data_IF_311591316828
#
_entry.id   IF_311591316828
#
_cell.length_a   1.000
_cell.length_b   1.000
_cell.length_c   1.000
_cell.angle_alpha   90.00
_cell.angle_beta   90.00
_cell.angle_gamma   90.00
#
_symmetry.space_group_name_H-M   'P 1'
#
loop_
_entity.id
_entity.type
_entity.pdbx_description
1 polymer ?
#
# COMPACT_ATOMS: atom_id res chain seq x y z
N UNK A 1 22.43 4.63 -1.93
CA UNK A 1 21.07 5.68 -2.61
C UNK A 1 19.70 5.27 -1.44
N UNK A 2 20.10 4.91 -0.27
CA UNK A 2 19.16 3.69 0.52
C UNK A 2 18.82 4.37 2.04
N UNK A 3 20.22 5.72 2.47
CA UNK A 3 20.44 5.63 4.10
C UNK A 3 20.20 7.15 3.91
N UNK A 4 19.15 7.78 3.50
CA UNK A 4 18.56 8.95 3.98
C UNK A 4 17.67 9.04 4.86
N UNK A 5 17.45 10.36 5.46
CA UNK A 5 16.86 10.51 7.25
C UNK A 5 15.26 9.98 6.12
N UNK A 6 14.93 10.96 5.09
CA UNK A 6 13.52 10.83 4.81
C UNK A 6 13.03 9.16 4.26
N UNK A 7 14.06 8.65 3.20
CA UNK A 7 13.48 7.64 3.01
C UNK A 7 13.26 6.33 4.54
N UNK A 8 13.94 7.00 5.28
CA UNK A 8 13.32 6.25 6.79
C UNK A 8 12.07 6.00 7.09
N UNK A 9 11.96 7.96 7.72
CA UNK A 9 10.63 8.35 7.77
C UNK A 9 9.63 7.64 7.33
N UNK A 10 9.79 7.57 5.90
CA UNK A 10 8.65 6.98 4.82
C UNK A 10 8.46 5.26 4.94
N UNK A 11 9.45 4.61 5.61
CA UNK A 11 9.39 3.28 5.54
C UNK A 11 8.74 2.95 7.48
N UNK A 12 9.34 4.03 8.48
CA UNK A 12 7.95 3.79 9.76
C UNK A 12 6.62 4.06 9.43
N UNK A 13 6.52 5.23 8.50
CA UNK A 13 5.47 5.17 8.22
C UNK A 13 4.62 4.22 7.58
N UNK A 14 4.98 3.75 6.58
CA UNK A 14 4.53 2.27 5.42
C UNK A 14 4.61 1.15 6.80
N UNK A 15 5.56 0.94 7.93
CA UNK A 15 5.20 -0.17 8.67
C UNK A 15 3.99 0.35 9.79
N UNK A 16 4.11 1.68 10.21
CA UNK A 16 3.07 1.48 10.96
C UNK A 16 1.54 1.29 10.34
N UNK A 17 1.34 2.43 8.55
CA UNK A 17 0.17 1.47 7.98
C UNK A 17 -0.09 0.37 7.92
N UNK A 18 0.91 -0.54 7.74
CA UNK A 18 0.93 -1.76 7.04
C UNK A 18 0.59 -3.19 8.34
N UNK A 19 0.90 -2.15 10.13
CA UNK A 19 0.36 -2.65 11.27
C UNK A 19 -1.32 -2.77 11.34
N UNK A 20 -1.87 -1.48 10.94
CA UNK A 20 -2.92 -1.46 11.63
C UNK A 20 -4.10 -2.08 10.22
N UNK A 21 -3.09 -2.30 9.17
CA UNK A 21 -4.09 -2.47 7.99
C UNK A 21 -4.01 -4.24 8.33
N UNK A 22 -2.94 -5.22 9.17
CA UNK A 22 -2.81 -6.48 9.53
C UNK A 22 -4.00 -6.62 10.39
N UNK A 23 -4.00 -5.67 11.48
CA UNK A 23 -4.64 -5.95 12.79
C UNK A 23 -6.13 -6.35 11.86
N UNK A 24 -6.51 -5.17 10.89
CA UNK A 24 -8.12 -5.19 10.36
C UNK A 24 -8.26 -6.01 9.47
N UNK A 25 -7.40 -6.86 8.89
CA UNK A 25 -7.48 -8.16 8.35
C UNK A 25 -7.79 -9.28 8.84
N UNK A 26 -7.43 -9.59 9.82
CA UNK A 26 -7.40 -10.61 10.63
C UNK A 26 -8.33 -11.20 11.02
N UNK A 27 -9.32 -10.22 10.84
CA UNK A 27 -11.07 -10.56 10.80
C UNK A 27 -11.66 -11.09 9.94
N UNK A 28 -11.00 -11.20 8.82
CA UNK A 28 -11.27 -11.55 7.26
C UNK A 28 -10.50 -12.35 6.33
N UNK A 29 -10.93 -13.21 5.59
CA UNK A 29 -10.62 -14.24 4.37
C UNK A 29 -9.80 -13.93 3.10
N UNK A 30 -8.92 -12.72 3.40
CA UNK A 30 -8.07 -11.62 2.77
C UNK A 30 -6.79 -12.96 1.85
N UNK A 31 -6.89 -12.79 0.77
CA UNK A 31 -5.33 -13.67 0.40
C UNK A 31 -4.31 -12.50 -0.39
N UNK A 32 -4.69 -11.51 -1.10
CA UNK A 32 -4.47 -10.32 -1.85
C UNK A 32 -4.55 -9.01 -1.59
N UNK A 33 -3.93 -8.10 -1.33
CA UNK A 33 -4.19 -6.41 -1.02
C UNK A 33 -3.41 -5.70 -2.35
N UNK A 34 -4.35 -5.16 -2.68
CA UNK A 34 -3.80 -4.00 -3.78
C UNK A 34 -3.47 -2.64 -3.37
N UNK A 35 -2.47 -2.23 -3.58
CA UNK A 35 -1.37 -1.04 -3.27
C UNK A 35 -2.40 0.36 -4.28
N UNK A 36 -2.97 1.05 -3.76
CA UNK A 36 -3.22 2.25 -4.74
C UNK A 36 -3.43 3.89 -3.83
N UNK A 37 -3.43 4.70 -5.03
CA UNK A 37 -3.26 6.42 -4.07
C UNK A 37 -1.58 6.51 -4.49
N UNK A 38 -1.76 8.04 -4.11
CA UNK A 38 -0.56 8.72 -4.58
C UNK A 38 0.89 7.90 -3.52
N UNK A 39 0.39 7.71 -2.60
CA UNK A 39 1.15 7.25 -1.34
C UNK A 39 1.80 5.99 -1.38
N UNK A 40 1.34 5.53 -2.30
CA UNK A 40 1.71 3.54 -2.84
C UNK A 40 2.63 3.53 -3.85
N UNK A 41 3.36 4.79 -4.58
CA UNK A 41 4.10 4.69 -5.48
C UNK A 41 5.57 4.42 -4.95
N UNK A 42 5.92 4.61 -4.09
CA UNK A 42 7.14 4.26 -3.30
C UNK A 42 7.38 2.44 -3.14
N UNK A 43 8.13 2.32 -4.04
CA UNK A 43 8.39 0.53 -3.58
C UNK A 43 8.48 -0.22 -2.27
N UNK A 44 9.03 0.66 -1.44
CA UNK A 44 9.03 0.68 0.03
C UNK A 44 7.55 -0.38 0.77
N UNK A 45 6.49 0.97 0.18
CA UNK A 45 5.34 0.16 1.02
C UNK A 45 4.54 -0.97 0.77
N UNK A 46 5.05 -1.58 -0.38
CA UNK A 46 4.55 -2.76 -1.34
C UNK A 46 5.43 -3.71 -0.61
N UNK A 47 6.97 -3.64 -0.28
CA UNK A 47 7.89 -4.69 0.55
C UNK A 47 7.37 -4.66 2.04
N UNK A 48 7.38 -3.53 2.78
CA UNK A 48 7.00 -3.45 3.91
C UNK A 48 5.44 -4.18 4.13
N UNK A 49 4.15 -3.94 3.43
CA UNK A 49 3.29 -4.33 3.76
C UNK A 49 2.95 -6.33 3.42
N UNK A 50 3.83 -6.40 2.56
CA UNK A 50 4.18 -8.15 2.06
C UNK A 50 4.88 -8.65 3.52
N UNK A 51 5.79 -7.76 4.14
CA UNK A 51 6.27 -8.41 5.10
C UNK A 51 5.89 -8.58 6.40
N UNK A 52 5.03 -7.45 6.69
CA UNK A 52 4.00 -7.04 8.00
C UNK A 52 2.68 -7.79 7.66
N UNK A 53 2.16 -8.20 6.75
CA UNK A 53 0.58 -8.76 6.86
C UNK A 53 0.82 -10.17 6.30
N UNK A 54 2.39 -10.90 5.86
CA UNK A 54 2.18 -12.16 5.12
C UNK A 54 1.52 -12.21 4.33
N UNK A 55 0.66 -11.39 3.33
CA UNK A 55 -0.35 -11.72 2.30
C UNK A 55 0.66 -11.45 0.70
N UNK A 56 0.03 -11.62 0.06
CA UNK A 56 0.29 -10.81 -1.43
C UNK A 56 -0.14 -9.27 -1.90
N UNK A 57 1.05 -9.07 -2.13
CA UNK A 57 0.75 -7.47 -1.89
C UNK A 57 1.16 -7.21 -3.61
N UNK A 58 0.40 -6.78 -4.50
CA UNK A 58 0.45 -5.87 -5.90
C UNK A 58 0.36 -4.46 -5.70
N UNK A 59 1.38 -3.90 -6.05
CA UNK A 59 1.21 -2.69 -6.02
C UNK A 59 1.08 -2.21 -7.33
N UNK A 60 -0.21 -1.40 -7.72
CA UNK A 60 -0.76 -1.02 -8.94
C UNK A 60 0.62 -0.45 -10.01
N UNK A 61 0.39 0.05 -11.16
CA UNK A 61 1.67 0.17 -12.12
C UNK A 61 1.08 1.85 -11.92
N UNK A 62 -0.01 2.38 -11.87
CA UNK A 62 -0.13 3.95 -11.86
C UNK A 62 -0.86 4.17 -10.62
N UNK A 63 -0.52 3.50 -9.50
CA UNK A 63 -1.04 3.89 -8.24
C UNK A 63 -2.12 4.85 -8.18
N UNK A 64 -1.60 6.24 -7.94
CA UNK A 64 -2.29 7.43 -7.82
C UNK A 64 -3.53 7.45 -8.83
N UNK A 65 -3.26 6.43 -9.72
CA UNK A 65 -4.61 7.11 -10.52
C UNK A 65 -5.43 5.71 -11.06
N UNK A 66 -5.55 5.31 -9.39
CA UNK A 66 -6.68 3.70 -9.94
C UNK A 66 -8.37 4.51 -9.78
N UNK A 67 -7.79 5.38 -8.41
CA UNK A 67 -9.17 5.89 -7.73
C UNK A 67 -10.12 6.80 -8.52
N UNK A 68 -8.80 8.43 -9.64
CA UNK A 68 -10.08 8.57 -10.50
C UNK A 68 -10.55 8.78 -11.29
N UNK A 69 -9.85 7.47 -12.44
CA UNK A 69 -10.85 6.83 -13.62
C UNK A 69 -11.91 5.58 -12.91
N UNK A 70 -11.49 5.16 -11.67
CA UNK A 70 -12.82 4.59 -11.50
C UNK A 70 -14.35 5.43 -10.63
N UNK A 71 -13.89 6.62 -10.43
CA UNK A 71 -14.83 7.66 -10.02
C UNK A 71 -15.95 7.75 -11.55
N UNK A 72 -14.22 7.81 -12.56
CA UNK A 72 -15.16 8.40 -13.76
C UNK A 72 -16.14 7.59 -14.59
N UNK A 73 -16.00 6.21 -14.27
CA UNK A 73 -17.00 4.77 -15.11
C UNK A 73 -17.97 5.27 -14.05
N UNK A 74 -18.22 5.87 -13.29
CA UNK A 74 -19.53 5.79 -12.37
C UNK A 74 -20.08 6.95 -12.32
N UNK A 75 -19.38 7.88 -12.91
CA UNK A 75 -19.69 9.59 -12.93
C UNK A 75 -20.78 9.81 -14.19
N UNK A 76 -22.52 8.86 -13.92
CA UNK A 76 -23.11 8.83 -15.27
C UNK A 76 -24.33 9.76 -14.67
#
# INVERSE_FOLDING_TARGET
MADSPEVRRLQDLAEKMAHLVAGRLAQYPVDVIYLVGGASRFHQFADVFRKTTGKRVIQATHPLLVTPPGIAMHSR
#
